data_IF_463486797143
#
_entry.id   IF_463486797143
#
_cell.length_a   1.000
_cell.length_b   1.000
_cell.length_c   1.000
_cell.angle_alpha   90.00
_cell.angle_beta   90.00
_cell.angle_gamma   90.00
#
_symmetry.space_group_name_H-M   'P 1'
#
loop_
_entity.id
_entity.type
_entity.pdbx_description
1 polymer ?
#
# COMPACT_ATOMS: atom_id res chain seq x y z
N UNK A 1 33.34 -76.18 -38.72
CA UNK A 1 33.60 -75.09 -38.12
C UNK A 1 33.47 -73.72 -38.45
N UNK A 2 32.35 -72.67 -37.70
CA UNK A 2 31.83 -71.59 -38.78
C UNK A 2 31.54 -70.95 -37.25
N UNK A 3 32.31 -69.14 -37.59
CA UNK A 3 31.80 -68.30 -37.08
C UNK A 3 31.15 -68.38 -35.22
N UNK A 4 31.77 -67.22 -35.25
CA UNK A 4 31.03 -65.40 -35.02
C UNK A 4 31.63 -64.56 -34.68
N UNK A 5 31.19 -63.38 -34.79
CA UNK A 5 31.77 -62.19 -34.51
C UNK A 5 31.08 -61.52 -33.24
N UNK A 6 31.31 -60.86 -32.45
CA UNK A 6 31.34 -58.81 -32.20
C UNK A 6 31.80 -58.41 -31.10
N UNK A 7 31.87 -57.29 -31.55
CA UNK A 7 31.52 -55.96 -31.19
C UNK A 7 31.36 -55.88 -29.71
N UNK A 8 32.10 -55.03 -28.44
CA UNK A 8 30.91 -53.99 -27.92
C UNK A 8 31.88 -52.91 -27.12
N UNK A 9 31.44 -52.08 -27.49
CA UNK A 9 32.04 -50.39 -27.26
C UNK A 9 30.94 -50.35 -25.91
N UNK A 10 31.51 -49.44 -24.74
CA UNK A 10 30.34 -49.13 -23.56
C UNK A 10 30.29 -47.94 -23.64
N UNK A 11 30.01 -47.28 -23.95
CA UNK A 11 29.60 -45.47 -24.05
C UNK A 11 28.62 -45.55 -22.96
N UNK A 12 29.33 -44.72 -21.99
CA UNK A 12 28.10 -44.46 -20.56
C UNK A 12 27.64 -43.46 -20.71
N UNK A 13 26.35 -42.93 -21.13
CA UNK A 13 25.47 -42.50 -21.02
C UNK A 13 25.29 -41.61 -19.38
N UNK A 14 25.75 -40.38 -19.03
CA UNK A 14 24.90 -40.22 -18.11
C UNK A 14 23.82 -38.82 -18.34
N UNK A 15 22.58 -39.58 -17.68
CA UNK A 15 21.51 -39.04 -18.07
C UNK A 15 21.03 -37.99 -16.70
N UNK A 16 21.05 -36.91 -17.09
CA UNK A 16 20.94 -35.46 -15.68
C UNK A 16 19.11 -35.36 -15.82
N UNK A 17 19.17 -36.31 -14.96
CA UNK A 17 17.37 -35.82 -14.53
C UNK A 17 17.50 -34.62 -14.02
N UNK A 18 16.39 -33.36 -14.43
CA UNK A 18 16.33 -32.42 -14.57
C UNK A 18 14.70 -32.44 -13.56
N UNK A 19 14.83 -32.50 -12.42
CA UNK A 19 13.81 -32.82 -11.60
C UNK A 19 12.77 -31.51 -12.28
N UNK A 20 11.75 -31.53 -12.98
CA UNK A 20 10.85 -30.51 -13.15
C UNK A 20 9.74 -30.80 -11.79
N UNK A 21 10.09 -30.09 -11.04
CA UNK A 21 9.02 -30.06 -9.65
C UNK A 21 7.84 -29.44 -10.09
N UNK A 22 6.61 -30.05 -10.03
CA UNK A 22 5.36 -29.84 -10.49
C UNK A 22 5.20 -28.27 -10.05
N UNK A 23 4.77 -27.44 -10.73
CA UNK A 23 3.96 -26.29 -10.30
C UNK A 23 3.18 -25.86 -9.04
N UNK A 24 3.53 -25.36 -7.63
CA UNK A 24 3.22 -25.59 -6.37
C UNK A 24 1.40 -24.67 -6.77
N UNK A 25 0.53 -25.12 -6.23
CA UNK A 25 -0.96 -25.14 -6.13
C UNK A 25 -1.03 -23.30 -5.75
N UNK A 26 -1.62 -22.62 -6.32
CA UNK A 26 -1.85 -20.96 -6.36
C UNK A 26 -2.69 -20.75 -4.59
N UNK A 27 -2.02 -20.21 -4.34
CA UNK A 27 -3.09 -19.93 -3.07
C UNK A 27 -4.45 -19.36 -3.04
N UNK A 28 -5.51 -20.05 -2.82
CA UNK A 28 -6.72 -19.24 -3.03
C UNK A 28 -7.11 -18.20 -2.95
N UNK A 29 -7.80 -17.35 -3.69
CA UNK A 29 -8.21 -16.13 -3.35
C UNK A 29 -8.29 -15.25 -1.89
N UNK A 30 -9.61 -16.10 -1.26
CA UNK A 30 -10.03 -15.90 -0.43
C UNK A 30 -8.96 -15.73 0.58
N UNK A 31 -8.03 -16.68 0.91
CA UNK A 31 -6.89 -16.50 1.91
C UNK A 31 -5.90 -15.66 1.59
N UNK A 32 -5.41 -15.15 0.34
CA UNK A 32 -4.44 -14.12 0.36
C UNK A 32 -5.45 -12.87 0.63
N UNK A 33 -6.61 -12.70 0.28
CA UNK A 33 -7.36 -11.52 0.78
C UNK A 33 -7.44 -11.19 2.43
N UNK A 34 -7.58 -12.29 2.65
CA UNK A 34 -7.54 -13.01 4.22
C UNK A 34 -5.92 -12.23 5.22
N UNK A 35 -5.05 -12.70 3.99
CA UNK A 35 -3.62 -12.54 4.34
C UNK A 35 -3.20 -10.81 4.49
N UNK A 36 -4.10 -10.34 3.14
CA UNK A 36 -4.04 -9.08 3.69
C UNK A 36 -4.63 -8.13 4.46
N UNK A 37 -6.11 -8.31 4.69
CA UNK A 37 -6.42 -8.01 5.51
C UNK A 37 -5.92 -8.35 7.05
N UNK A 38 -5.28 -9.44 7.61
CA UNK A 38 -4.82 -9.46 8.44
C UNK A 38 -3.38 -8.47 8.78
N UNK A 39 -2.58 -7.84 8.15
CA UNK A 39 -1.98 -7.45 8.24
C UNK A 39 -1.89 -6.09 9.17
N UNK A 40 -0.63 -5.80 9.86
CA UNK A 40 -0.51 -5.28 11.42
C UNK A 40 -1.44 -4.42 11.77
N UNK A 41 -1.10 -3.04 10.52
CA UNK A 41 -1.93 -1.62 10.95
C UNK A 41 -2.61 -1.34 9.45
N UNK A 42 -3.44 -0.40 9.01
CA UNK A 42 -4.50 -0.09 8.25
C UNK A 42 -3.49 0.44 6.87
N UNK A 43 -2.29 0.97 6.77
CA UNK A 43 -1.17 1.09 6.02
C UNK A 43 -0.35 0.32 5.04
N UNK A 44 -0.31 -0.84 6.45
CA UNK A 44 0.19 -2.22 5.86
C UNK A 44 -0.86 -2.97 5.44
N UNK A 45 -2.38 -3.26 5.41
CA UNK A 45 -3.42 -3.90 4.47
C UNK A 45 -3.25 -3.52 3.25
N UNK A 46 -3.42 -1.69 3.42
CA UNK A 46 -3.83 -0.37 2.29
C UNK A 46 -2.11 -1.83 1.22
N UNK A 47 -1.10 -1.63 1.78
CA UNK A 47 -0.49 -2.20 0.86
C UNK A 47 -0.35 -3.49 0.43
N UNK A 48 -1.13 -4.30 1.40
CA UNK A 48 -1.06 -5.72 1.12
C UNK A 48 -2.20 -5.91 -0.49
N UNK A 49 -3.14 -4.95 -0.03
CA UNK A 49 -4.45 -5.10 -1.01
C UNK A 49 -4.21 -4.34 -2.37
N UNK A 50 -3.25 -3.54 -2.42
CA UNK A 50 -2.58 -3.07 -3.42
C UNK A 50 -1.40 -3.95 -4.01
N UNK A 51 -0.77 -4.54 -3.45
CA UNK A 51 0.48 -6.03 -3.66
C UNK A 51 -0.64 -6.90 -4.43
N UNK A 52 -1.69 -7.38 -3.83
CA UNK A 52 -3.11 -8.44 -4.46
C UNK A 52 -3.66 -7.98 -5.98
N UNK A 53 -4.08 -7.10 -5.43
CA UNK A 53 -4.31 -6.29 -6.94
C UNK A 53 -3.63 -5.91 -8.16
N UNK A 54 -2.61 -5.92 -7.95
CA UNK A 54 -1.37 -5.84 -8.91
C UNK A 54 -1.20 -7.15 -9.83
N UNK A 55 -1.98 -8.76 -9.35
CA UNK A 55 -2.11 -9.73 -9.73
C UNK A 55 -3.32 -9.98 -11.42
N UNK A 56 -2.30 -9.75 -12.48
CA UNK A 56 -3.07 -9.75 -13.22
C UNK A 56 -4.20 -10.96 -13.57
N UNK A 57 -3.81 -12.15 -13.21
CA UNK A 57 -4.27 -13.31 -12.68
C UNK A 57 -5.75 -13.42 -12.50
N UNK A 58 -5.94 -12.01 -11.55
CA UNK A 58 -7.42 -12.20 -10.87
C UNK A 58 -8.45 -12.07 -11.79
N UNK A 59 -9.58 -13.03 -11.27
CA UNK A 59 -10.21 -12.37 -12.01
C UNK A 59 -11.51 -11.62 -11.92
N UNK A 60 -12.49 -10.87 -12.61
CA UNK A 60 -13.27 -9.45 -12.62
C UNK A 60 -13.82 -9.76 -11.06
N UNK A 61 -14.26 -10.44 -10.71
CA UNK A 61 -14.81 -10.24 -9.38
C UNK A 61 -13.91 -10.63 -8.26
N UNK A 62 -12.85 -11.34 -8.68
CA UNK A 62 -12.27 -10.85 -7.71
C UNK A 62 -11.54 -9.94 -7.40
N UNK A 63 -11.08 -9.12 -8.43
CA UNK A 63 -10.52 -7.87 -8.29
C UNK A 63 -11.76 -6.71 -7.93
N UNK A 64 -12.80 -6.80 -8.41
CA UNK A 64 -14.10 -5.80 -7.50
C UNK A 64 -14.07 -6.52 -6.20
N UNK A 65 -14.00 -7.34 -5.93
CA UNK A 65 -13.95 -7.60 -4.37
C UNK A 65 -12.33 -6.98 -3.39
N UNK A 66 -11.72 -7.37 -4.06
CA UNK A 66 -10.60 -6.57 -3.67
C UNK A 66 -10.20 -4.96 -3.72
N UNK A 67 -10.72 -4.44 -4.85
CA UNK A 67 -11.03 -2.86 -4.56
C UNK A 67 -11.79 -2.41 -4.03
N UNK A 68 -13.23 -3.49 -3.72
CA UNK A 68 -14.09 -3.04 -2.58
C UNK A 68 -13.61 -3.04 -1.11
N UNK A 69 -12.47 -3.99 -0.68
CA UNK A 69 -12.29 -4.13 0.35
C UNK A 69 -11.04 -2.74 1.09
N UNK A 70 -10.23 -2.49 -0.17
CA UNK A 70 -9.09 -1.37 0.01
C UNK A 70 -10.33 -0.24 0.28
N UNK A 71 -10.84 0.07 -0.89
CA UNK A 71 -11.91 1.21 -0.80
C UNK A 71 -12.21 1.59 0.53
N UNK A 72 -12.87 0.05 0.97
CA UNK A 72 -13.63 0.66 2.38
C UNK A 72 -12.48 1.05 3.57
N UNK A 73 -11.83 -0.07 3.29
CA UNK A 73 -10.02 0.42 4.49
C UNK A 73 -9.73 1.34 4.05
N UNK A 74 -9.41 2.42 3.01
CA UNK A 74 -8.78 3.72 2.65
C UNK A 74 -9.87 4.98 2.80
N UNK A 75 -11.47 4.51 3.11
CA UNK A 75 -11.87 5.52 3.59
C UNK A 75 -12.40 5.22 5.05
N UNK A 76 -12.16 4.51 5.79
CA UNK A 76 -12.15 4.28 7.12
C UNK A 76 -10.96 4.54 8.09
N UNK A 77 -10.30 3.63 7.98
CA UNK A 77 -8.94 3.47 9.06
C UNK A 77 -7.59 3.84 8.57
N UNK A 78 -7.37 3.57 6.59
CA UNK A 78 -6.49 4.01 6.00
C UNK A 78 -6.20 5.27 5.78
N UNK A 79 -7.34 6.30 6.08
CA UNK A 79 -6.78 7.66 6.09
C UNK A 79 -6.51 8.17 4.40
N UNK A 80 -7.63 7.37 3.65
CA UNK A 80 -6.95 7.85 1.78
C UNK A 80 -8.50 8.00 1.18
N UNK A 81 -8.70 8.76 1.32
CA UNK A 81 -10.51 9.56 0.52
C UNK A 81 -10.29 9.52 -0.28
N UNK A 82 -9.62 10.08 -1.22
CA UNK A 82 -9.34 10.04 -2.55
C UNK A 82 -8.71 8.66 -3.48
N UNK A 83 -8.44 7.80 -2.74
CA UNK A 83 -8.11 6.24 -2.96
C UNK A 83 -9.29 5.37 -2.79
N UNK A 84 -9.92 5.75 -1.62
CA UNK A 84 -11.27 5.17 -1.61
C UNK A 84 -12.30 5.59 -2.62
N UNK A 85 -12.30 7.12 -3.65
CA UNK A 85 -13.42 7.11 -4.56
C UNK A 85 -12.87 6.35 -5.30
N UNK A 86 -11.74 6.40 -6.12
CA UNK A 86 -10.90 5.83 -6.86
C UNK A 86 -11.36 4.49 -6.96
N UNK A 87 -11.08 3.58 -6.09
CA UNK A 87 -11.05 1.99 -6.06
C UNK A 87 -12.80 1.74 -5.88
N UNK A 88 -13.72 1.98 -5.22
CA UNK A 88 -15.19 1.94 -5.30
C UNK A 88 -15.82 2.47 -7.24
N UNK A 89 -15.02 3.83 -7.47
CA UNK A 89 -15.64 3.95 -8.52
C UNK A 89 -14.83 2.59 -9.71
N UNK A 90 -13.68 1.96 -9.47
CA UNK A 90 -13.28 0.97 -10.46
C UNK A 90 -13.81 -0.47 -10.10
N UNK A 91 -14.29 -0.27 -8.71
CA UNK A 91 -15.00 -1.67 -8.82
C UNK A 91 -16.55 -1.62 -9.88
N UNK A 92 -17.33 -0.38 -8.89
CA UNK A 92 -18.49 -0.33 -9.87
C UNK A 92 -18.45 -0.29 -11.49
N UNK A 93 -17.34 0.23 -12.14
CA UNK A 93 -17.25 0.06 -13.67
C UNK A 93 -16.81 -1.22 -14.09
N UNK A 94 -15.95 -2.03 -13.35
CA UNK A 94 -15.48 -3.26 -13.67
C UNK A 94 -17.04 -4.21 -13.42
N UNK A 95 -17.47 -4.23 -11.96
CA UNK A 95 -18.84 -5.24 -12.32
C UNK A 95 -19.67 -4.47 -11.66
N UNK A 96 -20.38 -4.03 -11.74
CA UNK A 96 -21.49 -3.31 -11.39
C UNK A 96 -23.03 -4.09 -10.90
N UNK A 97 -23.06 -5.32 -11.06
CA UNK A 97 -23.70 -6.21 -10.76
C UNK A 97 -23.21 -7.01 -9.57
N UNK A 98 -22.31 -6.97 -9.00
CA UNK A 98 -21.40 -7.70 -8.00
C UNK A 98 -22.17 -7.06 -6.74
N UNK A 99 -22.37 -8.71 -5.94
CA UNK A 99 -22.96 -8.69 -4.77
C UNK A 99 -22.71 -7.07 -3.63
N UNK A 100 -21.33 -7.06 -3.73
CA UNK A 100 -20.89 -5.55 -2.51
C UNK A 100 -21.55 -4.43 -3.55
N UNK A 101 -21.91 -4.27 -5.29
CA UNK A 101 -22.27 -2.90 -5.79
C UNK A 101 -23.42 -2.15 -5.35
N UNK A 102 -24.38 -2.49 -4.43
CA UNK A 102 -25.38 -1.67 -3.52
C UNK A 102 -24.39 -0.88 -2.71
N UNK A 103 -23.16 -1.45 -1.98
CA UNK A 103 -22.93 -0.92 -0.82
C UNK A 103 -21.41 -0.46 -0.95
N UNK A 104 -21.09 -0.21 -2.27
CA UNK A 104 -20.12 0.45 -2.77
C UNK A 104 -20.87 1.56 -3.55
N UNK A 105 -21.55 1.74 -3.78
CA UNK A 105 -22.26 3.05 -3.97
C UNK A 105 -22.93 4.19 -2.59
N UNK A 106 -23.38 3.37 -1.79
CA UNK A 106 -23.52 3.87 -0.45
C UNK A 106 -22.07 4.96 0.22
N UNK A 107 -20.86 3.66 0.02
CA UNK A 107 -19.61 4.34 0.72
C UNK A 107 -19.04 4.91 0.05
N UNK A 108 -19.48 5.01 -1.80
CA UNK A 108 -18.59 5.74 -2.18
C UNK A 108 -19.45 7.17 -2.53
N UNK A 109 -20.50 7.20 -2.44
CA UNK A 109 -21.26 8.60 -1.94
C UNK A 109 -20.85 9.04 -0.38
N UNK A 110 -20.85 8.58 0.12
CA UNK A 110 -19.79 9.07 1.63
C UNK A 110 -18.66 9.46 1.48
N UNK A 111 -17.17 8.85 0.47
CA UNK A 111 -16.29 9.22 0.55
C UNK A 111 -16.28 10.44 -0.11
N UNK A 112 -17.24 10.83 -1.20
CA UNK A 112 -17.08 11.84 -1.91
C UNK A 112 -18.06 12.78 -0.95
N UNK A 113 -18.79 13.02 -0.49
CA UNK A 113 -18.83 14.15 0.90
C UNK A 113 -17.96 14.31 1.79
N UNK A 114 -17.34 12.87 2.32
CA UNK A 114 -15.70 13.66 3.03
C UNK A 114 -14.77 14.18 2.68
N UNK A 115 -14.81 14.09 0.90
CA UNK A 115 -13.92 15.06 0.20
C UNK A 115 -14.24 16.34 0.08
N UNK A 116 -15.55 16.43 -0.41
CA UNK A 116 -16.31 17.77 -0.02
C UNK A 116 -16.03 18.37 1.00
N UNK A 117 -15.96 17.87 2.15
CA UNK A 117 -15.84 18.50 3.33
C UNK A 117 -14.19 19.10 3.72
N UNK A 118 -13.55 17.91 3.45
CA UNK A 118 -12.24 17.94 3.97
C UNK A 118 -11.11 19.21 2.69
N UNK A 119 -11.05 18.62 1.47
CA UNK A 119 -10.26 19.37 0.74
C UNK A 119 -10.71 20.96 0.54
N UNK A 120 -11.67 21.62 0.74
CA UNK A 120 -12.08 23.13 0.93
C UNK A 120 -11.08 23.68 2.30
N UNK A 121 -10.78 23.03 3.25
CA UNK A 121 -10.19 23.21 4.10
C UNK A 121 -8.18 23.46 4.05
N UNK A 122 -8.03 22.63 3.11
CA UNK A 122 -6.23 23.00 3.11
C UNK A 122 -6.16 24.48 2.04
N UNK A 123 -7.21 25.19 1.86
CA UNK A 123 -7.29 26.88 1.76
C UNK A 123 -7.34 27.63 2.81
N UNK A 124 -7.82 26.99 3.79
CA UNK A 124 -7.61 28.42 4.95
C UNK A 124 -6.20 28.05 5.44
N UNK A 125 -6.01 29.32 6.54
CA UNK A 125 -4.96 29.41 7.38
C UNK A 125 -5.09 28.00 8.79
N UNK A 126 -4.28 26.58 8.12
CA UNK A 126 -3.99 26.18 9.03
C UNK A 126 -2.99 25.73 10.00
N UNK A 127 -2.71 24.97 11.01
CA UNK A 127 -1.51 25.28 11.93
C UNK A 127 -0.92 24.45 10.76
N UNK A 128 0.68 23.67 11.13
CA UNK A 128 1.20 22.65 10.77
C UNK A 128 0.52 21.27 11.09
N UNK A 129 -0.29 21.20 12.31
CA UNK A 129 -1.00 20.15 12.75
C UNK A 129 -2.01 19.82 12.35
N UNK A 130 -2.89 20.90 12.09
CA UNK A 130 -4.21 20.76 11.93
C UNK A 130 -4.17 20.74 10.02
N UNK A 131 -2.82 21.19 8.96
CA UNK A 131 -3.13 20.93 7.87
C UNK A 131 -2.45 19.37 7.45
N UNK A 132 -1.70 19.05 8.34
CA UNK A 132 -0.98 17.50 8.46
C UNK A 132 -2.18 16.58 8.66
N UNK A 133 -3.35 16.61 9.70
CA UNK A 133 -4.24 15.92 9.90
C UNK A 133 -5.43 15.92 8.53
N UNK A 134 -5.83 17.07 7.89
CA UNK A 134 -6.26 17.27 6.74
C UNK A 134 -6.04 16.67 5.46
N UNK A 135 -4.63 16.72 5.29
CA UNK A 135 -3.75 16.16 4.00
C UNK A 135 -3.53 14.87 4.30
N UNK A 136 -2.96 14.32 5.50
CA UNK A 136 -3.39 13.03 6.04
C UNK A 136 -4.58 12.56 5.42
N UNK A 137 -5.58 12.44 6.03
CA UNK A 137 -6.95 11.82 5.75
C UNK A 137 -7.23 11.71 4.22
N UNK A 138 -6.97 12.54 3.36
CA UNK A 138 -7.11 12.97 1.87
C UNK A 138 -6.14 11.60 1.20
N UNK A 139 -5.35 11.42 1.84
CA UNK A 139 -4.18 10.37 1.27
C UNK A 139 -2.68 10.53 1.31
N UNK A 140 -2.33 11.82 1.43
CA UNK A 140 -1.02 12.45 1.15
C UNK A 140 -0.37 11.51 2.56
N UNK A 141 0.77 10.85 2.37
CA UNK A 141 1.60 10.95 2.93
C UNK A 141 2.73 11.24 3.63
N UNK A 142 3.46 11.31 2.08
CA UNK A 142 4.95 11.90 2.08
C UNK A 142 5.01 13.49 2.33
N UNK A 143 4.20 14.09 1.72
CA UNK A 143 4.49 15.82 2.06
C UNK A 143 4.19 15.75 3.27
N UNK A 144 2.74 15.70 4.41
CA UNK A 144 3.01 15.95 5.38
C UNK A 144 4.08 15.64 6.44
N UNK A 145 4.29 14.11 5.99
CA UNK A 145 5.31 14.19 6.90
C UNK A 145 6.94 14.50 6.64
N UNK A 146 7.17 14.63 5.14
CA UNK A 146 8.53 15.43 4.95
C UNK A 146 8.35 17.42 5.65
N UNK A 147 6.90 17.49 5.71
CA UNK A 147 7.28 19.01 5.88
C UNK A 147 7.43 18.88 7.92
N UNK A 148 6.80 17.88 8.21
CA UNK A 148 7.03 18.02 9.78
C UNK A 148 8.60 17.58 9.99
N UNK A 149 9.10 16.71 9.31
CA UNK A 149 10.61 15.87 9.67
C UNK A 149 11.32 17.58 9.28
N UNK A 150 11.37 18.38 8.22
CA UNK A 150 11.99 19.98 7.37
C UNK A 150 11.64 20.93 8.51
N UNK A 151 10.54 20.79 9.56
CA UNK A 151 9.95 22.14 10.35
C UNK A 151 10.40 22.11 11.83
N UNK A 152 11.10 20.98 11.73
CA UNK A 152 11.31 20.24 13.03
C UNK A 152 10.71 20.78 14.19
N UNK A 153 9.22 20.36 14.39
CA UNK A 153 8.13 20.51 14.74
C UNK A 153 7.24 19.08 15.40
N UNK A 154 7.46 18.93 17.02
CA UNK A 154 6.98 17.62 17.32
C UNK A 154 5.53 17.53 17.06
N UNK A 155 5.26 16.57 16.35
CA UNK A 155 4.20 15.29 16.24
C UNK A 155 3.23 15.76 17.19
N UNK A 156 2.09 15.67 17.25
CA UNK A 156 1.20 15.22 18.88
C UNK A 156 1.04 13.85 19.03
N UNK A 157 0.97 12.85 19.73
CA UNK A 157 0.43 11.32 19.86
C UNK A 157 -0.03 10.90 18.82
N UNK A 158 -1.21 10.87 18.63
CA UNK A 158 -1.74 10.68 17.21
C UNK A 158 -1.04 11.08 16.13
N UNK A 159 -0.66 11.97 15.88
CA UNK A 159 0.22 11.66 14.46
C UNK A 159 1.70 10.99 14.76
N UNK A 160 2.23 10.92 15.50
CA UNK A 160 3.20 10.21 16.01
C UNK A 160 2.99 8.78 15.35
N UNK A 161 1.66 8.20 16.55
CA UNK A 161 1.10 6.71 15.40
C UNK A 161 1.12 6.66 14.11
N UNK A 162 0.69 7.47 13.53
CA UNK A 162 0.24 7.36 12.41
C UNK A 162 1.70 7.36 11.27
N UNK A 163 2.40 8.36 11.73
CA UNK A 163 3.77 8.80 11.22
C UNK A 163 4.59 7.03 11.21
N UNK A 164 4.41 6.48 12.64
CA UNK A 164 4.98 5.47 13.01
C UNK A 164 4.40 4.24 12.15
N UNK A 165 3.31 3.72 11.97
CA UNK A 165 2.40 3.00 11.42
C UNK A 165 2.54 2.62 9.84
N UNK A 166 2.85 3.97 9.26
CA UNK A 166 3.46 4.51 8.13
C UNK A 166 4.68 4.49 7.42
N UNK A 167 5.58 4.25 8.62
CA UNK A 167 7.17 3.79 8.03
C UNK A 167 7.96 5.33 8.28
N UNK A 168 7.47 6.28 8.68
CA UNK A 168 8.02 7.24 8.40
C UNK A 168 9.40 7.87 9.81
N UNK A 169 8.61 7.35 11.19
CA UNK A 169 9.28 6.96 12.44
C UNK A 169 9.74 5.90 12.74
N UNK A 170 10.79 6.12 13.16
CA UNK A 170 11.83 4.53 13.43
C UNK A 170 11.91 4.51 15.34
N UNK A 171 12.37 3.75 15.58
CA UNK A 171 12.66 3.29 17.16
C UNK A 171 14.31 4.43 17.36
N UNK A 172 14.91 3.71 18.74
CA UNK A 172 15.74 4.77 19.12
C UNK A 172 17.19 4.16 17.68
N UNK A 173 17.24 3.07 16.97
CA UNK A 173 17.65 2.40 16.16
C UNK A 173 17.66 3.05 14.86
N UNK A 174 17.10 4.23 14.27
CA UNK A 174 16.67 4.80 13.24
C UNK A 174 17.67 6.16 13.22
N UNK A 175 18.76 5.97 11.86
CA UNK A 175 19.92 6.94 11.54
C UNK A 175 19.31 8.47 11.10
N UNK A 176 17.60 9.04 11.07
CA UNK A 176 17.59 10.35 10.74
C UNK A 176 17.37 11.16 11.98
N UNK A 177 17.95 10.89 12.88
CA UNK A 177 17.89 11.64 14.05
C UNK A 177 16.69 12.10 15.21
N UNK A 178 16.05 12.71 16.04
CA UNK A 178 15.31 12.53 17.57
C UNK A 178 13.85 13.20 16.20
N UNK A 179 12.94 12.83 16.55
CA UNK A 179 11.57 12.73 16.28
C UNK A 179 11.00 14.42 17.43
N UNK A 180 11.51 14.64 18.29
CA UNK A 180 11.32 15.23 19.49
C UNK A 180 12.29 17.20 18.58
N UNK A 181 11.05 17.91 18.39
CA UNK A 181 11.82 18.87 17.47
C UNK A 181 11.29 20.39 18.59
N UNK A 182 11.29 21.40 17.84
CA UNK A 182 11.04 22.48 18.99
C UNK A 182 9.83 22.40 20.30
N UNK A 183 9.88 22.81 21.03
CA UNK A 183 8.91 23.43 22.62
C UNK A 183 9.17 22.42 23.31
N UNK A 184 8.30 22.16 24.16
CA UNK A 184 8.69 20.95 25.43
C UNK A 184 8.93 19.80 25.04
N UNK A 185 9.83 19.21 26.12
CA UNK A 185 10.19 17.83 25.90
C UNK A 185 8.71 17.11 26.11
N UNK A 186 8.38 15.58 24.74
CA UNK A 186 7.54 14.94 24.89
C UNK A 186 7.64 13.48 25.19
N UNK A 187 7.08 12.85 26.32
CA UNK A 187 7.45 11.73 26.70
C UNK A 187 6.88 10.59 25.75
N UNK A 188 5.61 10.61 25.07
CA UNK A 188 5.89 9.28 23.80
C UNK A 188 6.92 9.41 22.65
N UNK A 189 7.53 10.80 22.19
CA UNK A 189 8.62 10.71 21.41
C UNK A 189 10.26 10.54 22.10
N UNK A 190 10.39 10.05 23.58
CA UNK A 190 11.32 9.77 24.11
C UNK A 190 12.14 8.69 23.09
N UNK A 191 12.94 8.41 22.38
CA UNK A 191 13.91 7.38 22.22
C UNK A 191 13.23 7.09 20.43
N UNK A 192 12.29 7.72 19.88
CA UNK A 192 11.58 8.09 18.87
C UNK A 192 13.00 8.98 17.64
N UNK A 193 13.01 8.12 16.76
CA UNK A 193 13.79 8.90 15.33
C UNK A 193 13.18 9.27 14.12
N UNK A 194 13.52 9.84 13.38
CA UNK A 194 13.01 10.04 11.94
C UNK A 194 13.75 8.52 11.24
N UNK A 195 13.24 7.62 10.70
CA UNK A 195 13.58 6.71 9.35
C UNK A 195 14.57 7.35 8.79
N UNK A 196 15.64 7.35 8.23
CA UNK A 196 16.58 7.34 7.46
C UNK A 196 17.01 6.06 6.54
N UNK A 197 17.02 5.53 5.21
CA UNK A 197 16.03 7.15 4.53
C UNK A 197 14.74 7.15 4.72
N UNK A 198 14.08 8.05 4.27
CA UNK A 198 12.49 7.99 4.69
C UNK A 198 12.07 7.52 3.94
N UNK A 199 10.70 6.88 3.70
CA UNK A 199 10.00 6.43 2.70
C UNK A 199 10.35 6.97 0.98
N UNK A 200 10.37 6.70 0.14
CA UNK A 200 10.44 7.12 -0.96
C UNK A 200 8.97 7.89 -1.52
N UNK A 201 8.44 8.21 -1.87
CA UNK A 201 7.04 9.02 -2.64
C UNK A 201 7.13 8.53 -3.66
N UNK A 202 5.64 7.57 -3.41
CA UNK A 202 5.30 6.66 -4.65
C UNK A 202 4.86 7.49 -6.15
N UNK A 203 5.85 7.70 -7.01
CA UNK A 203 5.86 8.40 -7.95
C UNK A 203 4.51 7.85 -8.41
N UNK A 204 3.11 8.44 -8.37
CA UNK A 204 2.42 8.27 -9.08
C UNK A 204 2.73 9.00 -10.42
N UNK A 205 2.64 8.28 -11.73
CA UNK A 205 3.05 8.20 -12.96
C UNK A 205 1.77 9.36 -13.49
N UNK A 206 1.72 10.56 -13.30
CA UNK A 206 1.49 11.47 -14.26
C UNK A 206 2.60 11.78 -15.11
N UNK A 207 2.52 10.91 -16.18
CA UNK A 207 3.04 11.59 -17.77
C UNK A 207 2.36 12.86 -17.88
N UNK A 208 3.41 14.03 -17.24
CA UNK A 208 3.15 15.06 -18.38
C UNK A 208 3.55 14.96 -19.76
N UNK A 209 2.34 15.10 -20.67
CA UNK A 209 1.65 15.00 -22.00
C UNK A 209 2.32 16.36 -22.38
N UNK A 210 3.63 16.35 -22.93
CA UNK A 210 4.42 17.37 -23.43
C UNK A 210 3.96 17.67 -24.29
N UNK A 211 3.04 19.40 -24.11
CA UNK A 211 2.97 19.92 -24.75
C UNK A 211 4.15 21.07 -25.36
N UNK A 212 4.64 19.93 -26.53
CA UNK A 212 5.58 20.70 -27.60
C UNK A 212 5.19 21.40 -29.00
N UNK A 213 5.16 22.18 -28.86
CA UNK A 213 5.16 22.92 -30.23
C UNK A 213 5.17 22.76 -31.36
#
# INVERSE_FOLDING_TARGET
MRSYRSFLATLMLVAAAACASAPEPAIPFADRLAAAKAAGNPYQEDAALTQLLGDPQLKPEQRAEALYQRASLRRLAGDNRRGAVADFEAMLALAPDHPRAGQARIELDLARSDLEALEPRLNYMLTLPQWFDVSWTLGERDVPARRYHSAGLSPNEEQTQKLKDAGFICGADGEGGPVQGAGDPRAWLEGLTWCSPLPQPVETGVEEADAGS
#
